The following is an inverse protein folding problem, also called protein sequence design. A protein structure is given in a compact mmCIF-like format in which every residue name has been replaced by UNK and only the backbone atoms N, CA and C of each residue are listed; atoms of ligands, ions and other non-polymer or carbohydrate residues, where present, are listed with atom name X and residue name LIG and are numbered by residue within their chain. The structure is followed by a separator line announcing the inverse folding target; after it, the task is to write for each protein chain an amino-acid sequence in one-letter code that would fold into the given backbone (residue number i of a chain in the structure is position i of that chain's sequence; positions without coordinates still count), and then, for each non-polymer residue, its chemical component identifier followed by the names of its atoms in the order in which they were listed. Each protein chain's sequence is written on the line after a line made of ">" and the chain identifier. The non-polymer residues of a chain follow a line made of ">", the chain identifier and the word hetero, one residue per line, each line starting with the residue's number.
data_IF_263836581265
#
_entry.id   IF_263836581265
#
_cell.length_a   1.000
_cell.length_b   1.000
_cell.length_c   1.000
_cell.angle_alpha   90.00
_cell.angle_beta   90.00
_cell.angle_gamma   90.00
#
_symmetry.space_group_name_H-M   'P 1'
#
loop_
_entity.id
_entity.type
_entity.pdbx_description
1 polymer ?
#
# COMPACT_ATOMS: atom_id res chain seq x y z
N UNK A 1 -19.02 -46.09 -48.78
CA UNK A 1 -18.00 -45.17 -48.58
C UNK A 1 -17.79 -44.93 -47.07
N UNK A 2 -17.02 -45.21 -46.28
CA UNK A 2 -16.43 -45.36 -45.26
C UNK A 2 -16.24 -43.92 -44.25
N UNK A 3 -17.43 -43.58 -43.53
CA UNK A 3 -17.47 -42.48 -42.36
C UNK A 3 -16.22 -42.29 -41.38
N UNK A 4 -15.39 -42.01 -41.69
CA UNK A 4 -13.91 -41.78 -40.58
C UNK A 4 -14.31 -40.73 -39.50
N UNK A 5 -14.70 -41.37 -38.56
CA UNK A 5 -15.01 -40.01 -37.30
C UNK A 5 -13.52 -39.84 -36.52
N UNK A 6 -13.06 -38.42 -36.97
CA UNK A 6 -11.91 -38.43 -36.07
C UNK A 6 -12.26 -37.88 -34.81
N UNK A 7 -12.02 -38.88 -33.90
CA UNK A 7 -11.30 -38.70 -32.57
C UNK A 7 -10.37 -38.01 -31.83
N UNK A 8 -11.03 -36.41 -31.86
CA UNK A 8 -9.58 -35.32 -31.29
C UNK A 8 -9.83 -35.52 -30.07
N UNK A 9 -8.71 -36.25 -28.94
CA UNK A 9 -8.18 -36.75 -28.04
C UNK A 9 -7.83 -35.04 -27.35
N UNK A 10 -8.45 -34.58 -26.40
CA UNK A 10 -7.50 -33.41 -25.72
C UNK A 10 -6.80 -34.16 -24.89
N UNK A 11 -5.53 -33.97 -25.08
CA UNK A 11 -4.59 -34.28 -24.20
C UNK A 11 -4.66 -32.86 -22.86
N UNK A 12 -5.11 -33.22 -21.50
CA UNK A 12 -4.77 -32.35 -20.82
C UNK A 12 -3.39 -32.15 -19.94
N UNK A 13 -2.73 -31.53 -20.56
CA UNK A 13 -1.48 -31.30 -19.73
C UNK A 13 -1.46 -30.31 -18.94
N UNK A 14 -1.48 -30.80 -17.74
CA UNK A 14 -1.14 -30.35 -16.28
C UNK A 14 0.19 -30.38 -15.98
N UNK A 15 0.31 -28.84 -16.46
CA UNK A 15 1.80 -28.57 -16.15
C UNK A 15 1.74 -28.20 -14.64
N UNK A 16 2.24 -29.20 -13.59
CA UNK A 16 2.83 -29.02 -12.34
C UNK A 16 4.06 -28.45 -12.60
N UNK A 17 3.83 -26.83 -12.20
CA UNK A 17 5.18 -26.16 -11.79
C UNK A 17 5.74 -26.47 -10.53
N UNK A 18 6.17 -27.49 -10.41
CA UNK A 18 7.15 -27.23 -9.36
C UNK A 18 7.39 -25.82 -8.90
N UNK A 19 6.74 -25.31 -8.11
CA UNK A 19 7.79 -23.86 -7.73
C UNK A 19 8.63 -23.92 -6.85
N UNK A 20 10.20 -23.70 -7.83
CA UNK A 20 11.29 -23.83 -7.41
C UNK A 20 11.60 -22.98 -6.60
N UNK A 21 11.33 -22.83 -5.05
CA UNK A 21 11.38 -21.76 -4.47
C UNK A 21 13.05 -20.99 -3.70
N UNK A 22 13.80 -20.19 -4.28
CA UNK A 22 14.43 -19.56 -4.45
C UNK A 22 14.66 -19.01 -3.23
N UNK A 23 15.00 -19.65 -2.06
CA UNK A 23 15.64 -20.02 -0.78
C UNK A 23 16.79 -18.48 -0.62
N UNK A 24 16.08 -17.33 0.04
CA UNK A 24 16.64 -16.11 0.21
C UNK A 24 18.03 -16.23 1.67
N UNK A 25 18.33 -15.96 1.23
CA UNK A 25 20.27 -16.28 2.11
C UNK A 25 20.49 -15.41 1.69
N UNK A 26 19.79 -14.32 2.96
CA UNK A 26 20.98 -12.84 3.24
C UNK A 26 21.18 -12.81 4.85
N UNK A 27 21.39 -12.31 5.74
CA UNK A 27 21.26 -11.51 6.98
C UNK A 27 20.92 -10.53 6.78
N UNK A 28 20.00 -10.03 8.10
CA UNK A 28 19.67 -8.33 8.58
C UNK A 28 20.33 -7.78 9.70
N UNK A 29 20.34 -6.85 10.16
CA UNK A 29 20.62 -6.41 11.32
C UNK A 29 19.38 -5.87 12.02
N UNK A 30 19.05 -6.73 13.23
CA UNK A 30 17.80 -6.22 14.16
C UNK A 30 18.46 -4.45 14.66
N UNK A 31 17.72 -3.29 14.26
CA UNK A 31 18.09 -1.85 14.91
C UNK A 31 17.82 -1.61 15.85
N UNK A 32 16.84 -2.36 17.04
CA UNK A 32 16.87 -2.23 17.99
C UNK A 32 17.86 -2.62 18.84
N UNK A 33 18.91 -3.81 18.62
CA UNK A 33 19.26 -4.49 19.84
C UNK A 33 20.57 -4.96 18.95
N UNK A 34 21.01 -3.98 17.51
CA UNK A 34 22.40 -4.46 16.36
C UNK A 34 22.30 -5.92 16.66
N UNK A 35 21.58 -7.17 16.56
CA UNK A 35 22.13 -8.53 16.13
C UNK A 35 22.11 -8.67 15.11
N UNK A 36 22.99 -9.61 14.09
CA UNK A 36 22.89 -9.72 12.99
C UNK A 36 22.23 -11.20 12.90
N UNK A 37 20.99 -11.53 12.22
CA UNK A 37 20.17 -12.52 11.90
C UNK A 37 19.68 -12.90 10.22
N UNK A 38 19.55 -14.12 9.72
CA UNK A 38 19.87 -15.28 8.65
C UNK A 38 17.86 -14.61 8.49
N UNK A 39 17.78 -13.92 6.74
CA UNK A 39 16.19 -13.98 7.04
C UNK A 39 15.19 -14.95 7.16
N UNK A 40 15.88 -16.63 7.17
CA UNK A 40 15.30 -17.69 6.87
C UNK A 40 14.96 -17.62 8.76
N UNK A 41 15.54 -17.04 9.57
CA UNK A 41 15.40 -16.98 10.78
C UNK A 41 14.33 -16.22 11.55
N UNK A 42 14.32 -14.91 11.00
CA UNK A 42 13.55 -14.03 11.63
C UNK A 42 11.65 -14.11 11.99
N UNK A 43 11.24 -15.44 11.59
CA UNK A 43 9.77 -15.60 11.25
C UNK A 43 9.83 -16.29 13.12
N UNK A 44 10.30 -17.24 13.31
CA UNK A 44 10.46 -17.74 14.40
C UNK A 44 11.37 -17.00 15.42
N UNK A 45 12.34 -16.41 15.03
CA UNK A 45 13.23 -15.51 15.72
C UNK A 45 12.01 -14.24 16.52
N UNK A 46 11.29 -13.60 15.73
CA UNK A 46 10.59 -12.57 16.13
C UNK A 46 8.93 -12.55 16.46
N UNK A 47 8.64 -14.59 15.82
CA UNK A 47 7.60 -14.62 16.41
C UNK A 47 6.28 -13.68 15.31
N UNK A 48 6.87 -13.69 13.94
CA UNK A 48 5.85 -13.12 12.74
C UNK A 48 5.17 -14.76 12.36
N UNK A 49 3.66 -14.30 12.11
CA UNK A 49 2.94 -15.25 12.10
C UNK A 49 2.53 -15.41 10.48
N UNK A 50 3.82 -16.60 10.15
CA UNK A 50 4.06 -16.86 8.99
C UNK A 50 2.34 -17.86 7.57
N UNK A 51 0.93 -17.57 8.76
CA UNK A 51 -0.51 -17.43 7.96
C UNK A 51 -0.56 -16.31 7.40
N UNK A 52 -0.17 -15.27 8.06
CA UNK A 52 -0.48 -13.89 7.30
C UNK A 52 0.26 -13.37 6.30
N UNK A 53 -0.24 -12.88 5.29
CA UNK A 53 0.88 -12.33 3.68
C UNK A 53 1.96 -11.51 4.34
N UNK A 54 2.91 -11.70 4.05
CA UNK A 54 4.30 -10.80 4.39
C UNK A 54 4.71 -9.74 3.21
N UNK A 55 5.49 -8.17 3.93
CA UNK A 55 5.45 -7.54 2.84
C UNK A 55 6.76 -6.88 3.76
N UNK A 56 8.16 -6.80 2.53
CA UNK A 56 9.27 -6.53 2.89
C UNK A 56 9.39 -4.91 2.26
N UNK A 57 9.30 -4.04 3.02
CA UNK A 57 9.91 -2.37 2.19
C UNK A 57 11.13 -1.97 2.32
N UNK A 58 12.29 -1.68 1.34
CA UNK A 58 13.40 -0.95 1.67
C UNK A 58 13.33 0.15 1.59
N UNK A 59 13.80 0.69 2.40
CA UNK A 59 13.86 2.31 2.70
C UNK A 59 15.55 3.31 3.04
N UNK A 60 15.34 3.98 2.57
CA UNK A 60 16.45 5.58 3.09
C UNK A 60 16.03 6.55 3.73
N UNK A 61 16.42 6.59 4.85
CA UNK A 61 16.57 8.31 5.45
C UNK A 61 16.77 9.36 4.81
N UNK A 62 18.06 9.30 3.83
CA UNK A 62 18.96 9.94 3.25
C UNK A 62 18.44 10.42 2.25
N UNK A 63 17.93 9.64 1.26
CA UNK A 63 17.36 9.62 -0.22
C UNK A 63 16.15 9.48 -0.62
N UNK A 64 15.38 8.27 0.19
CA UNK A 64 13.67 8.14 -0.52
C UNK A 64 13.38 8.45 1.07
N UNK A 65 12.70 10.01 0.72
CA UNK A 65 11.31 10.97 1.04
C UNK A 65 10.30 10.37 1.43
N UNK A 66 9.74 9.50 -0.14
CA UNK A 66 8.90 8.48 -0.86
C UNK A 66 8.67 7.64 0.15
N UNK A 67 9.84 6.68 0.51
CA UNK A 67 9.79 5.43 0.82
C UNK A 67 9.11 5.30 2.48
N UNK A 68 9.67 6.75 3.20
CA UNK A 68 9.76 7.24 4.57
C UNK A 68 7.69 7.18 4.34
N UNK A 69 7.53 8.37 3.67
CA UNK A 69 6.26 8.63 3.58
C UNK A 69 5.14 7.28 3.36
N UNK A 70 5.69 6.24 2.41
CA UNK A 70 4.97 5.22 2.13
C UNK A 70 4.71 4.18 3.10
N UNK A 71 5.81 4.09 4.20
CA UNK A 71 5.65 3.15 5.60
C UNK A 71 5.15 3.83 6.59
N UNK A 72 5.00 5.19 6.35
CA UNK A 72 4.03 5.71 7.66
C UNK A 72 2.82 5.48 6.64
N UNK A 73 2.23 5.38 6.06
CA UNK A 73 0.99 4.97 5.47
C UNK A 73 0.48 3.74 6.17
N UNK A 74 1.51 2.73 5.92
CA UNK A 74 0.75 1.63 6.49
C UNK A 74 0.68 1.40 8.33
N UNK A 75 1.90 2.35 8.73
CA UNK A 75 1.40 2.71 10.46
C UNK A 75 -0.14 2.99 10.77
N UNK A 76 -0.61 3.63 9.82
CA UNK A 76 -1.89 3.65 10.61
C UNK A 76 -2.91 2.82 10.17
N UNK A 77 -2.15 1.70 9.43
CA UNK A 77 -3.21 0.63 9.14
C UNK A 77 -3.83 -0.46 10.48
N UNK A 78 -4.36 -1.13 10.18
CA UNK A 78 -4.80 -2.55 10.63
C UNK A 78 -3.59 -3.78 10.76
N UNK A 79 -2.06 -3.54 11.30
CA UNK A 79 -1.61 -4.68 10.81
C UNK A 79 -1.81 -6.03 11.36
N UNK A 80 -2.74 -6.42 11.90
CA UNK A 80 -3.75 -7.77 11.95
C UNK A 80 -3.50 -8.91 11.16
N UNK A 81 -3.48 -7.96 10.21
CA UNK A 81 -4.18 -8.57 8.75
C UNK A 81 -2.46 -9.19 8.06
N UNK A 82 -1.32 -8.99 8.39
CA UNK A 82 -0.50 -8.41 7.62
C UNK A 82 1.25 -7.99 8.47
N UNK A 83 1.78 -9.34 8.04
CA UNK A 83 2.91 -8.46 8.13
C UNK A 83 3.76 -7.17 7.30
N UNK A 84 4.96 -6.56 8.62
CA UNK A 84 5.56 -5.44 7.29
C UNK A 84 6.89 -5.47 8.14
N UNK A 85 7.32 -6.04 6.92
CA UNK A 85 9.39 -5.86 7.35
C UNK A 85 10.25 -4.37 6.75
N UNK A 86 10.60 -3.78 7.25
CA UNK A 86 11.02 -2.70 6.81
C UNK A 86 12.86 -2.63 6.70
N UNK A 87 13.15 -2.39 5.92
CA UNK A 87 14.38 -2.87 5.72
C UNK A 87 15.11 -1.49 5.30
N UNK A 88 16.34 -0.87 6.04
CA UNK A 88 17.13 0.46 5.88
C UNK A 88 18.43 -0.33 5.24
N UNK A 89 18.41 0.59 3.80
CA UNK A 89 19.53 0.65 3.08
C UNK A 89 20.46 1.29 2.66
N UNK A 90 20.35 2.24 3.95
CA UNK A 90 21.54 3.30 3.93
C UNK A 90 22.96 2.75 4.55
N UNK A 91 24.22 3.07 4.18
CA UNK A 91 25.54 2.71 3.91
C UNK A 91 25.57 2.45 5.70
N UNK A 92 26.59 1.84 6.05
CA UNK A 92 27.83 1.76 7.23
C UNK A 92 27.84 3.22 7.62
N UNK A 93 28.36 4.00 6.92
CA UNK A 93 28.92 5.55 7.16
C UNK A 93 27.54 6.29 7.67
N UNK A 94 26.46 6.21 6.86
CA UNK A 94 25.13 6.74 7.36
C UNK A 94 24.10 5.75 8.18
N UNK A 95 24.03 4.95 8.26
CA UNK A 95 23.16 4.45 8.99
C UNK A 95 22.79 4.76 10.30
N UNK A 96 23.93 5.26 11.27
CA UNK A 96 24.05 6.06 12.56
C UNK A 96 23.23 7.25 12.46
N UNK A 97 23.66 7.69 11.86
CA UNK A 97 22.44 9.37 11.53
C UNK A 97 21.28 9.27 11.36
N UNK A 98 20.93 8.12 9.82
CA UNK A 98 19.83 8.22 10.12
C UNK A 98 18.71 7.84 10.98
N UNK A 99 19.65 6.30 11.67
CA UNK A 99 18.49 6.05 12.82
C UNK A 99 18.15 6.88 13.88
N UNK A 100 19.30 8.06 14.18
CA UNK A 100 19.35 8.94 14.88
C UNK A 100 17.87 10.10 14.24
N UNK A 101 17.66 10.52 13.23
CA UNK A 101 16.45 11.12 12.70
C UNK A 101 15.06 10.21 13.54
N UNK A 102 15.32 9.31 13.95
CA UNK A 102 14.24 8.15 14.34
C UNK A 102 12.78 8.13 13.92
N UNK A 103 12.77 7.92 12.52
CA UNK A 103 11.86 7.31 11.47
C UNK A 103 11.18 5.91 12.06
N UNK A 104 12.58 5.38 12.44
CA UNK A 104 11.56 3.91 12.40
C UNK A 104 11.14 3.65 13.79
N UNK A 105 11.43 4.57 14.97
CA UNK A 105 10.54 5.00 16.37
C UNK A 105 9.29 5.12 15.90
N UNK A 106 8.53 5.07 15.21
CA UNK A 106 7.31 5.14 14.64
C UNK A 106 6.48 4.29 14.25
N UNK A 107 7.59 2.92 13.76
CA UNK A 107 6.72 2.09 13.17
C UNK A 107 6.82 1.11 14.03
N UNK A 108 6.54 1.16 15.01
CA UNK A 108 5.97 0.30 16.25
C UNK A 108 5.10 -1.16 16.21
N UNK A 109 4.61 -1.20 14.95
CA UNK A 109 3.54 -2.41 15.00
C UNK A 109 4.30 -2.97 13.82
N UNK A 110 6.09 -2.97 13.29
CA UNK A 110 6.83 -3.61 12.38
C UNK A 110 7.64 -3.88 13.23
N UNK A 111 8.39 -4.34 12.16
CA UNK A 111 9.64 -5.36 11.75
C UNK A 111 10.97 -4.53 11.11
N UNK A 112 11.58 -3.84 11.94
CA UNK A 112 12.90 -3.43 11.40
C UNK A 112 14.31 -3.30 11.54
N UNK A 113 14.81 -3.26 10.27
CA UNK A 113 15.98 -3.76 10.17
C UNK A 113 17.10 -2.92 9.48
N UNK A 114 18.65 -3.40 9.40
CA UNK A 114 19.28 -3.01 8.39
C UNK A 114 19.75 -3.79 7.10
N UNK A 115 19.77 -3.74 5.77
CA UNK A 115 20.18 -4.66 5.01
C UNK A 115 21.96 -5.18 5.05
N UNK A 116 22.35 -4.78 6.23
CA UNK A 116 23.96 -5.51 6.55
C UNK A 116 25.01 -4.93 5.07
N UNK A 117 25.18 -4.01 4.38
CA UNK A 117 25.42 -3.30 3.57
C UNK A 117 27.18 -3.91 3.75
N UNK A 118 27.98 -4.24 2.77
CA UNK A 118 29.29 -4.53 2.82
C UNK A 118 29.89 -5.12 3.49
N UNK A 119 28.68 -6.65 4.00
CA UNK A 119 29.62 -7.61 4.55
C UNK A 119 29.63 -8.97 3.60
N UNK A 120 30.66 -9.31 3.96
CA UNK A 120 31.63 -10.44 3.13
C UNK A 120 31.44 -11.13 1.99
N UNK A 121 29.46 -11.59 2.66
CA UNK A 121 28.94 -13.00 1.99
C UNK A 121 27.09 -13.02 1.87
N UNK A 122 27.04 -12.68 3.26
CA UNK A 122 25.78 -12.25 3.45
C UNK A 122 24.73 -10.81 3.10
N UNK A 123 25.42 -10.15 2.95
CA UNK A 123 24.87 -8.60 2.99
C UNK A 123 23.30 -8.95 1.95
N UNK A 124 22.40 -7.73 2.20
CA UNK A 124 21.18 -7.88 1.41
C UNK A 124 21.80 -7.34 0.34
N UNK A 125 22.69 -6.35 0.22
CA UNK A 125 23.55 -6.12 -1.57
C UNK A 125 24.07 -6.82 -2.60
N UNK A 126 24.57 -8.10 -1.42
CA UNK A 126 24.48 -9.26 -2.88
C UNK A 126 23.47 -9.70 -3.66
N UNK A 127 22.43 -9.91 -3.69
CA UNK A 127 21.16 -10.17 -3.92
C UNK A 127 19.99 -9.11 -4.25
N UNK A 128 20.01 -7.85 -3.86
CA UNK A 128 18.99 -6.70 -4.43
C UNK A 128 20.15 -5.58 -4.26
N UNK A 129 19.36 -4.70 -5.65
CA UNK A 129 19.94 -3.75 -5.48
C UNK A 129 19.36 -2.54 -4.47
N UNK A 130 20.94 -2.38 -3.34
CA UNK A 130 20.53 -1.03 -2.58
C UNK A 130 20.36 0.56 -2.48
N UNK A 131 21.08 0.26 -3.86
CA UNK A 131 20.89 1.49 -4.58
C UNK A 131 19.33 2.38 -4.80
N UNK A 132 18.37 1.25 -4.89
CA UNK A 132 17.01 1.99 -5.44
C UNK A 132 16.07 1.24 -4.16
N UNK A 133 15.21 2.29 -3.94
CA UNK A 133 14.24 1.94 -3.03
C UNK A 133 12.57 2.81 -3.29
N UNK A 134 11.93 2.28 -2.56
CA UNK A 134 11.63 1.05 -1.90
C UNK A 134 11.43 0.13 -3.45
N UNK A 135 12.45 -1.27 -2.95
CA UNK A 135 12.00 -2.44 -3.97
C UNK A 135 11.13 -2.99 -2.21
N UNK A 136 9.93 -3.52 -3.02
CA UNK A 136 8.88 -4.03 -2.19
C UNK A 136 8.67 -6.07 -2.47
N UNK A 137 8.93 -6.76 -1.46
CA UNK A 137 8.92 -7.91 -1.57
C UNK A 137 7.63 -8.43 -0.98
N UNK A 138 7.16 -9.41 -1.67
CA UNK A 138 5.44 -10.34 -1.22
C UNK A 138 5.90 -11.36 -0.26
N UNK A 139 6.08 -12.57 0.54
CA UNK A 139 5.43 -13.31 0.41
C UNK A 139 4.99 -14.42 0.80
N UNK A 140 4.06 -15.57 0.72
CA UNK A 140 3.45 -15.99 0.60
C UNK A 140 3.64 -17.50 1.50
N UNK A 141 3.64 -17.91 3.10
CA UNK A 141 4.39 -18.96 3.93
C UNK A 141 5.82 -18.48 3.11
N UNK A 142 6.50 -17.44 3.88
CA UNK A 142 8.24 -17.73 3.46
C UNK A 142 8.54 -16.99 1.78
N UNK A 143 7.73 -17.77 1.20
CA UNK A 143 7.62 -17.55 -0.33
C UNK A 143 8.11 -16.09 -0.98
N UNK A 144 9.09 -16.18 -1.84
CA UNK A 144 8.85 -14.99 -2.40
C UNK A 144 7.47 -15.18 -3.35
N UNK A 145 6.75 -14.37 -3.16
CA UNK A 145 5.63 -14.32 -4.42
C UNK A 145 5.27 -12.73 -5.73
N UNK A 146 6.45 -12.06 -5.33
CA UNK A 146 6.20 -11.11 -5.72
C UNK A 146 7.45 -9.66 -5.59
N UNK A 147 8.08 -9.35 -6.28
CA UNK A 147 8.92 -7.98 -6.41
C UNK A 147 8.88 -7.11 -7.44
N UNK A 148 8.64 -6.04 -6.48
CA UNK A 148 8.80 -4.77 -7.42
C UNK A 148 9.25 -3.47 -6.79
N UNK A 149 9.72 -2.62 -7.92
CA UNK A 149 10.32 -1.16 -7.23
C UNK A 149 8.81 -0.71 -7.48
N UNK A 150 8.29 0.31 -6.37
CA UNK A 150 7.03 0.71 -6.65
C UNK A 150 6.73 1.95 -5.72
N UNK A 151 6.75 3.39 -5.67
CA UNK A 151 6.63 3.89 -4.70
C UNK A 151 4.73 4.09 -4.44
N UNK A 152 3.87 3.97 -6.11
CA UNK A 152 2.46 4.03 -6.03
C UNK A 152 1.80 2.85 -5.05
N UNK A 153 2.61 1.45 -4.43
CA UNK A 153 1.58 0.68 -3.46
C UNK A 153 0.79 1.33 -2.37
N UNK A 154 0.39 2.19 -2.28
CA UNK A 154 -0.22 2.26 -0.77
C UNK A 154 -1.24 1.64 -0.40
N UNK A 155 -1.38 1.56 1.12
CA UNK A 155 -2.25 0.57 1.70
C UNK A 155 -3.55 0.39 0.69
N UNK A 156 -4.54 1.18 0.42
CA UNK A 156 -5.95 1.50 -0.35
C UNK A 156 -5.56 0.41 -1.31
N UNK A 157 -4.48 0.12 -2.56
CA UNK A 157 -3.83 0.04 -3.35
C UNK A 157 -4.53 -2.05 -3.01
N UNK A 158 -4.09 -2.42 -1.92
CA UNK A 158 -4.05 -4.02 -1.62
C UNK A 158 -5.33 -3.86 -1.42
N UNK A 159 -6.15 -3.23 -1.00
CA UNK A 159 -7.83 -3.35 -0.95
C UNK A 159 -8.61 -3.30 -2.07
N UNK A 160 -7.82 -2.74 -3.37
CA UNK A 160 -8.84 -2.51 -4.41
C UNK A 160 -8.05 -3.51 -5.31
N UNK A 161 -7.00 -4.35 -5.28
CA UNK A 161 -6.54 -5.38 -6.19
C UNK A 161 -6.67 -6.59 -5.06
N UNK A 162 -7.85 -6.61 -3.87
CA UNK A 162 -7.98 -7.98 -3.71
C UNK A 162 -6.82 -8.81 -2.49
N UNK A 163 -5.70 -7.86 -2.34
CA UNK A 163 -4.55 -8.97 -1.62
C UNK A 163 -4.71 -8.70 0.07
N UNK A 164 -5.93 -7.62 0.14
CA UNK A 164 -6.77 -7.93 1.72
C UNK A 164 -7.93 -7.40 0.88
N UNK A 165 -8.97 -8.47 1.75
CA UNK A 165 -10.47 -7.89 1.29
C UNK A 165 -11.20 -7.44 2.58
N UNK A 166 -10.61 -6.87 3.69
CA UNK A 166 -11.12 -6.40 4.76
C UNK A 166 -10.67 -5.28 4.72
N UNK A 167 -11.95 -3.72 4.83
CA UNK A 167 -11.68 -2.55 4.75
C UNK A 167 -11.15 -1.88 5.86
N UNK A 168 -11.37 -3.31 7.25
CA UNK A 168 -10.77 -2.61 8.69
C UNK A 168 -9.31 -2.62 8.66
N UNK A 169 -8.76 -3.15 7.41
CA UNK A 169 -7.27 -2.87 7.62
C UNK A 169 -6.71 -1.59 7.40
N UNK A 170 -7.71 -0.69 6.47
CA UNK A 170 -7.41 0.74 6.35
C UNK A 170 -8.42 1.67 7.13
N UNK A 171 -9.10 1.09 8.13
CA UNK A 171 -10.27 2.36 8.54
C UNK A 171 -9.54 3.32 9.40
N UNK A 172 -8.53 2.90 9.36
CA UNK A 172 -7.76 4.16 10.41
C UNK A 172 -6.98 5.24 9.76
N UNK A 173 -7.08 5.20 8.16
CA UNK A 173 -6.31 5.78 7.59
C UNK A 173 -7.36 6.52 6.73
N UNK A 174 -7.22 8.32 6.86
CA UNK A 174 -7.97 9.05 6.14
C UNK A 174 -7.62 9.39 5.08
N UNK A 175 -5.97 9.26 5.01
CA UNK A 175 -5.98 9.44 3.14
C UNK A 175 -6.22 8.01 2.71
N UNK A 176 -6.14 7.08 3.07
CA UNK A 176 -6.58 5.71 2.28
C UNK A 176 -8.04 5.58 1.92
N UNK A 177 -8.62 5.94 3.23
CA UNK A 177 -10.04 5.68 2.57
C UNK A 177 -10.74 6.62 1.47
N UNK A 178 -9.72 8.16 1.87
CA UNK A 178 -10.14 8.80 0.74
C UNK A 178 -9.89 8.12 -0.72
N UNK A 179 -8.66 8.12 -0.95
CA UNK A 179 -8.06 7.71 -1.81
C UNK A 179 -9.08 6.15 -2.70
N UNK A 180 -9.19 5.68 -1.83
CA UNK A 180 -10.28 4.33 -2.17
C UNK A 180 -11.63 4.87 -2.47
N UNK A 181 -12.27 5.90 -1.92
CA UNK A 181 -13.63 6.51 -2.57
C UNK A 181 -13.57 6.85 -3.73
N UNK A 182 -12.36 7.61 -3.69
CA UNK A 182 -12.08 8.55 -5.30
C UNK A 182 -12.11 8.23 -6.44
N UNK A 183 -10.99 7.03 -6.29
CA UNK A 183 -11.29 5.56 -7.23
C UNK A 183 -12.35 4.87 -7.80
N UNK A 184 -13.24 4.75 -6.91
CA UNK A 184 -14.46 3.93 -6.60
C UNK A 184 -15.32 5.00 -7.98
N UNK A 185 -14.95 6.55 -7.36
CA UNK A 185 -15.97 7.71 -7.88
C UNK A 185 -15.05 7.39 -9.75
N UNK A 186 -13.89 7.10 -10.06
CA UNK A 186 -13.44 7.89 -11.16
C UNK A 186 -14.11 6.26 -12.10
N UNK A 187 -14.08 4.91 -11.71
CA UNK A 187 -13.97 4.07 -11.93
C UNK A 187 -15.04 3.15 -12.33
N UNK A 188 -15.75 2.99 -11.09
CA UNK A 188 -17.05 2.17 -10.80
C UNK A 188 -18.29 2.86 -11.10
N UNK A 189 -19.10 1.86 -12.38
CA UNK A 189 -20.32 2.55 -12.76
C UNK A 189 -21.65 1.67 -12.10
N UNK A 190 -21.12 0.71 -11.10
CA UNK A 190 -22.46 0.04 -10.12
C UNK A 190 -22.78 1.54 -9.51
N UNK A 191 -24.06 1.81 -8.77
CA UNK A 191 -24.29 2.80 -7.82
C UNK A 191 -24.06 1.96 -6.70
N UNK A 192 -24.24 0.74 -6.70
CA UNK A 192 -24.00 0.38 -5.05
C UNK A 192 -22.79 0.23 -4.61
N UNK A 193 -21.93 0.06 -5.42
CA UNK A 193 -20.38 0.19 -5.21
C UNK A 193 -20.17 1.44 -4.90
N UNK A 194 -20.88 2.69 -5.72
CA UNK A 194 -20.48 3.96 -5.29
C UNK A 194 -20.89 4.48 -3.77
N UNK A 195 -22.02 3.76 -3.91
CA UNK A 195 -22.97 3.70 -2.08
C UNK A 195 -21.97 3.18 -1.05
N UNK A 196 -21.14 2.43 -1.33
CA UNK A 196 -19.59 2.41 -0.47
C UNK A 196 -18.93 2.95 -0.42
N UNK A 197 -18.34 3.42 -1.44
CA UNK A 197 -17.57 4.52 -1.46
C UNK A 197 -18.15 5.53 -0.51
N UNK A 198 -19.09 6.00 -0.66
CA UNK A 198 -19.72 7.24 0.01
C UNK A 198 -19.37 6.82 1.79
N UNK A 199 -19.38 5.83 2.07
CA UNK A 199 -19.49 5.19 3.71
C UNK A 199 -17.77 5.55 3.73
N UNK A 200 -16.96 4.94 3.20
CA UNK A 200 -15.52 5.06 3.11
C UNK A 200 -15.23 6.73 3.17
N UNK A 201 -15.32 7.37 2.21
CA UNK A 201 -14.99 9.10 2.55
C UNK A 201 -15.51 9.86 3.29
N UNK A 202 -17.03 9.25 3.87
CA UNK A 202 -17.70 10.00 5.16
C UNK A 202 -16.81 9.57 6.44
N UNK A 203 -16.05 8.18 6.35
CA UNK A 203 -15.11 7.71 7.46
C UNK A 203 -13.60 8.73 7.46
N UNK A 204 -13.47 8.93 5.88
CA UNK A 204 -12.09 9.73 6.02
C UNK A 204 -12.35 11.28 6.88
N UNK A 205 -13.57 11.77 6.08
CA UNK A 205 -14.28 13.04 6.89
C UNK A 205 -13.77 13.08 8.07
N UNK A 206 -14.76 12.01 9.29
CA UNK A 206 -14.61 11.81 10.10
C UNK A 206 -13.46 11.48 11.00
N UNK A 207 -12.48 11.31 10.34
CA UNK A 207 -10.94 11.03 10.92
C UNK A 207 -10.19 12.15 10.83
N UNK A 208 -10.01 13.10 9.78
CA UNK A 208 -9.70 14.07 9.31
C UNK A 208 -9.99 14.78 8.32
N UNK A 209 -11.38 15.72 8.89
CA UNK A 209 -11.73 16.58 7.56
C UNK A 209 -10.70 17.46 6.78
N UNK A 210 -10.77 17.31 5.44
CA UNK A 210 -9.53 18.32 4.53
C UNK A 210 -10.91 18.43 3.33
N UNK A 211 -10.05 19.31 2.19
CA UNK A 211 -10.38 19.90 1.29
C UNK A 211 -10.58 18.70 0.59
N UNK A 212 -9.53 17.60 -0.12
CA UNK A 212 -9.79 16.54 -0.50
C UNK A 212 -10.72 15.22 -0.59
N UNK A 213 -11.25 15.33 1.22
CA UNK A 213 -12.25 14.30 1.35
C UNK A 213 -13.52 15.18 1.40
N UNK A 214 -13.73 16.68 1.43
CA UNK A 214 -14.84 16.95 1.39
C UNK A 214 -15.03 17.27 -0.18
N UNK A 215 -14.05 17.50 -1.14
CA UNK A 215 -14.67 17.59 -2.31
C UNK A 215 -14.89 15.86 -2.84
N UNK A 216 -14.34 14.97 -2.77
CA UNK A 216 -14.35 13.43 -2.56
C UNK A 216 -15.81 13.24 -2.51
N UNK A 217 -16.31 13.24 -1.05
CA UNK A 217 -17.31 13.14 -0.99
C UNK A 217 -18.47 14.09 -2.00
N UNK A 218 -18.59 15.62 -1.98
CA UNK A 218 -19.18 15.88 -3.28
C UNK A 218 -19.80 15.42 -4.47
N UNK A 219 -18.08 14.99 -4.87
CA UNK A 219 -18.07 13.63 -6.81
C UNK A 219 -19.00 12.71 -6.16
N UNK A 220 -18.77 12.28 -5.33
CA UNK A 220 -20.03 10.73 -4.77
C UNK A 220 -21.20 11.16 -5.18
N UNK A 221 -21.72 12.14 -4.41
CA UNK A 221 -22.82 12.45 -4.42
C UNK A 221 -23.63 13.14 -5.36
N UNK A 222 -22.78 13.46 -6.46
CA UNK A 222 -23.21 14.06 -7.70
C UNK A 222 -23.11 12.99 -8.48
N UNK A 223 -22.35 11.92 -8.32
CA UNK A 223 -22.34 10.30 -9.35
C UNK A 223 -23.70 9.55 -8.62
N UNK A 224 -24.03 10.05 -7.66
CA UNK A 224 -25.18 9.23 -7.04
C UNK A 224 -26.15 10.15 -7.65
N UNK A 225 -26.45 10.99 -8.30
CA UNK A 225 -27.90 11.89 -8.02
C UNK A 225 -28.66 13.07 -7.21
N UNK A 226 -27.52 13.25 -5.95
CA UNK A 226 -28.14 13.82 -5.07
C UNK A 226 -27.18 15.17 -5.17
N UNK A 227 -27.77 15.69 -6.30
CA UNK A 227 -27.05 16.77 -6.62
C UNK A 227 -27.38 18.32 -5.72
N UNK A 228 -28.26 18.75 -4.50
CA UNK A 228 -28.43 19.31 -3.60
C UNK A 228 -27.43 19.25 -2.86
N UNK A 229 -26.93 18.05 -2.09
CA UNK A 229 -26.68 17.73 -1.06
C UNK A 229 -24.67 18.24 -1.94
N UNK A 230 -24.49 17.39 -3.20
CA UNK A 230 -23.41 17.64 -3.95
C UNK A 230 -22.73 19.29 -3.80
N UNK A 231 -23.62 20.13 -3.91
CA UNK A 231 -23.63 21.41 -4.49
C UNK A 231 -23.47 22.16 -2.96
N UNK A 232 -24.11 21.48 -1.96
CA UNK A 232 -23.79 21.76 -0.62
C UNK A 232 -22.23 21.42 0.28
N UNK A 233 -21.63 20.13 -0.81
CA UNK A 233 -20.24 19.75 0.07
C UNK A 233 -18.93 20.25 -0.46
N UNK A 234 -19.41 20.75 -2.40
CA UNK A 234 -18.46 21.35 -2.90
C UNK A 234 -18.30 22.57 -2.45
N UNK A 235 -19.49 23.17 -2.42
CA UNK A 235 -19.10 24.63 -1.70
C UNK A 235 -18.13 24.63 -0.27
N UNK A 236 -18.57 23.76 0.35
CA UNK A 236 -17.84 23.54 1.86
C UNK A 236 -16.12 23.13 1.50
N UNK A 237 -16.37 22.48 0.29
CA UNK A 237 -14.75 22.00 -0.21
C UNK A 237 -13.45 23.19 -0.45
N UNK A 238 -14.53 24.28 -1.71
CA UNK A 238 -13.94 25.14 -1.52
C UNK A 238 -14.01 27.04 -0.29
N UNK A 239 -14.09 26.55 0.32
CA UNK A 239 -14.18 27.26 1.85
C UNK A 239 -12.80 26.44 2.44
N UNK A 240 -13.14 25.43 3.09
CA UNK A 240 -11.47 24.84 3.31
C UNK A 240 -10.31 24.98 2.39
N UNK A 241 -10.51 24.92 1.16
CA UNK A 241 -9.13 25.14 -0.14
C UNK A 241 -9.00 26.75 0.69
N UNK A 242 -9.65 27.81 0.47
CA UNK A 242 -9.54 29.10 0.53
C UNK A 242 -8.77 29.49 1.63
N UNK A 243 -9.09 28.83 2.89
CA UNK A 243 -8.34 28.33 4.35
C UNK A 243 -7.45 27.74 4.40
N UNK A 244 -6.97 27.36 3.64
CA UNK A 244 -5.81 26.72 3.49
C UNK A 244 -4.64 27.20 2.45
N UNK A 245 -4.95 28.06 1.52
CA UNK A 245 -4.47 28.66 0.32
C UNK A 245 -3.97 27.41 -0.67
N UNK A 246 -5.16 26.60 -1.18
CA UNK A 246 -4.89 25.41 -1.69
C UNK A 246 -5.84 25.90 -3.23
N UNK A 247 -5.47 24.78 -4.19
CA UNK A 247 -6.42 24.94 -5.54
C UNK A 247 -7.80 24.19 -5.72
N UNK A 248 -8.62 24.80 -6.18
CA UNK A 248 -10.15 24.50 -6.10
C UNK A 248 -10.83 24.50 -7.31
N UNK A 249 -10.19 24.74 -8.54
CA UNK A 249 -10.42 24.81 -10.13
C UNK A 249 -11.75 23.70 -10.32
N UNK A 250 -10.60 22.30 -10.18
CA UNK A 250 -11.45 21.02 -10.32
C UNK A 250 -12.91 21.14 -9.18
N UNK A 251 -13.02 21.62 -8.10
CA UNK A 251 -14.44 21.44 -7.46
C UNK A 251 -15.44 22.60 -7.91
N UNK A 252 -14.71 23.58 -8.68
CA UNK A 252 -15.23 24.88 -9.16
C UNK A 252 -16.38 24.56 -10.70
N UNK A 253 -15.07 23.42 -11.44
CA UNK A 253 -16.14 22.72 -12.15
C UNK A 253 -17.15 21.55 -12.22
N UNK A 254 -16.90 21.38 -10.84
CA UNK A 254 -17.56 19.90 -10.36
C UNK A 254 -19.10 20.58 -9.65
N UNK A 255 -18.96 22.07 -9.11
CA UNK A 255 -20.34 23.32 -9.46
C UNK A 255 -20.84 23.20 -10.41
N UNK A 256 -20.33 23.53 -11.07
CA UNK A 256 -21.06 23.88 -12.85
C UNK A 256 -21.54 22.87 -13.19
N UNK A 257 -21.17 21.60 -13.66
CA UNK A 257 -22.07 20.58 -13.63
C UNK A 257 -23.04 20.08 -12.58
N UNK A 258 -23.12 20.35 -11.19
CA UNK A 258 -24.24 20.40 -10.65
C UNK A 258 -25.23 20.88 -10.74
N UNK A 259 -24.71 22.32 -10.82
CA UNK A 259 -25.83 23.26 -11.33
C UNK A 259 -26.88 22.89 -12.68
N UNK A 260 -26.03 22.70 -14.04
CA UNK A 260 -26.77 22.61 -14.86
C UNK A 260 -27.77 20.62 -14.96
N UNK A 261 -27.63 20.15 -13.57
CA UNK A 261 -28.11 19.31 -13.25
C UNK A 261 -29.33 19.19 -12.68
N UNK A 262 -29.47 20.42 -11.94
CA UNK A 262 -30.79 21.02 -11.16
C UNK A 262 -31.27 21.65 -11.54
#
# INVERSE_FOLDING_TARGET
>A
MKKTTLFLTFLLVIIYSNKSYSQLDFNLVDIKNNKTIAFNDIFETYDIDKNLPTMLITWSGNWCAPCVRLINRYNDCDLSMMNIITVNVDSENTVESVLDEGYHLKWNKMFNFHANIGSDKKGFDNIFNVSSAPLILYFDKENVSDALISYGLDPYKLIQNGRIDDIKFIWNSSIDLNELAWEAYGYEEDLVEIEKAKGWVLRSIELDKNYSNVDTYASILFKLGDYTKALKQAKQAIEIAKENEQDYEATTELINKIIEKL
#
